data_IF_924496643548
#
_entry.id   IF_924496643548
#
_cell.length_a   1.000
_cell.length_b   1.000
_cell.length_c   1.000
_cell.angle_alpha   90.00
_cell.angle_beta   90.00
_cell.angle_gamma   90.00
#
_symmetry.space_group_name_H-M   'P 1'
#
loop_
_entity.id
_entity.type
_entity.pdbx_description
1 polymer ?
#
# COMPACT_ATOMS: atom_id res chain seq x y z
N UNK A 1 -24.16 12.48 -68.28
CA UNK A 1 -23.37 13.36 -67.13
C UNK A 1 -24.21 13.97 -65.91
N UNK A 2 -24.72 13.10 -64.94
CA UNK A 2 -25.50 13.65 -63.75
C UNK A 2 -24.82 13.31 -62.44
N UNK A 3 -23.94 14.28 -61.59
CA UNK A 3 -23.06 14.47 -60.66
C UNK A 3 -24.41 14.46 -59.54
N UNK A 4 -24.25 13.21 -58.19
CA UNK A 4 -24.84 13.32 -57.33
C UNK A 4 -24.03 14.31 -56.14
N UNK A 5 -23.74 15.29 -55.64
CA UNK A 5 -23.09 15.53 -54.56
C UNK A 5 -23.87 14.87 -52.99
N UNK A 6 -23.26 13.95 -52.44
CA UNK A 6 -23.32 12.94 -51.16
C UNK A 6 -22.70 13.87 -49.89
N UNK A 7 -23.35 14.42 -49.32
CA UNK A 7 -23.00 15.20 -47.95
C UNK A 7 -22.87 14.05 -46.82
N UNK A 8 -21.65 14.02 -46.42
CA UNK A 8 -21.14 13.05 -45.23
C UNK A 8 -21.30 13.80 -43.86
N UNK A 9 -22.14 13.79 -43.40
CA UNK A 9 -22.44 14.40 -41.66
C UNK A 9 -21.55 13.40 -40.66
N UNK A 10 -20.16 14.02 -40.53
CA UNK A 10 -19.70 13.47 -39.42
C UNK A 10 -20.08 13.92 -38.41
N UNK A 11 -20.77 12.58 -37.24
CA UNK A 11 -21.30 12.47 -35.99
C UNK A 11 -19.87 11.93 -35.41
N UNK A 12 -18.99 13.26 -34.33
CA UNK A 12 -18.15 13.55 -33.54
C UNK A 12 -19.08 12.57 -32.39
N UNK A 13 -18.18 11.27 -32.39
CA UNK A 13 -17.86 10.55 -30.54
C UNK A 13 -17.71 11.48 -29.62
N UNK A 14 -17.92 11.95 -28.73
CA UNK A 14 -17.55 12.55 -27.53
C UNK A 14 -17.05 10.92 -26.71
N UNK A 15 -15.94 10.60 -26.54
CA UNK A 15 -15.86 9.46 -25.78
C UNK A 15 -15.53 9.91 -24.61
N UNK A 16 -16.29 9.32 -23.30
CA UNK A 16 -16.34 10.07 -22.39
C UNK A 16 -14.84 9.39 -21.68
N UNK A 17 -13.69 9.30 -21.62
CA UNK A 17 -12.61 8.35 -20.66
C UNK A 17 -13.31 8.44 -19.76
N UNK A 18 -13.88 7.69 -18.48
CA UNK A 18 -14.28 8.26 -17.20
C UNK A 18 -13.49 7.39 -16.46
N UNK A 19 -12.51 7.51 -15.30
CA UNK A 19 -11.88 6.72 -15.11
C UNK A 19 -12.80 5.88 -13.94
N UNK A 20 -12.19 4.63 -14.65
CA UNK A 20 -13.04 4.02 -13.59
C UNK A 20 -11.99 3.41 -12.56
N UNK A 21 -12.70 3.57 -11.43
CA UNK A 21 -11.90 3.72 -10.10
C UNK A 21 -11.99 2.19 -9.61
N UNK A 22 -10.72 2.23 -8.85
CA UNK A 22 -9.94 1.10 -8.43
C UNK A 22 -11.02 0.08 -7.42
N UNK A 23 -11.93 1.20 -7.06
CA UNK A 23 -12.90 0.65 -5.86
C UNK A 23 -13.61 -0.73 -6.25
N UNK A 24 -14.29 -0.59 -7.40
CA UNK A 24 -15.17 -2.00 -7.60
C UNK A 24 -14.58 -3.12 -7.99
N UNK A 25 -12.83 -3.08 -7.85
CA UNK A 25 -12.26 -4.36 -8.07
C UNK A 25 -11.41 -4.87 -6.98
N UNK A 26 -11.53 -3.88 -5.88
CA UNK A 26 -10.71 -4.34 -4.65
C UNK A 26 -12.25 -5.18 -4.16
N UNK A 27 -12.79 -5.14 -4.18
CA UNK A 27 -14.18 -6.14 -3.41
C UNK A 27 -14.35 -7.31 -3.98
N UNK A 28 -14.26 -7.51 -5.50
CA UNK A 28 -14.08 -8.98 -6.36
C UNK A 28 -12.45 -9.99 -5.70
N UNK A 29 -11.57 -8.96 -5.55
CA UNK A 29 -10.50 -9.29 -5.31
C UNK A 29 -9.82 -9.18 -3.72
N UNK A 30 -10.10 -8.86 -2.73
CA UNK A 30 -9.77 -8.83 -1.07
C UNK A 30 -9.84 -10.19 -0.91
N UNK A 31 -9.09 -11.15 0.00
CA UNK A 31 -9.61 -12.27 0.50
C UNK A 31 -10.41 -12.36 1.89
N UNK A 32 -11.18 -13.07 2.47
CA UNK A 32 -12.05 -12.79 3.47
C UNK A 32 -10.94 -12.95 4.52
N UNK A 33 -9.59 -13.61 4.85
CA UNK A 33 -9.07 -13.42 5.79
C UNK A 33 -8.30 -11.92 6.25
N UNK A 34 -8.30 -11.26 4.71
CA UNK A 34 -7.88 -10.05 5.04
C UNK A 34 -8.33 -8.78 4.99
N UNK A 35 -9.82 -8.97 4.46
CA UNK A 35 -11.05 -8.05 5.08
C UNK A 35 -10.51 -8.38 6.45
N UNK A 36 -10.83 -9.16 6.92
CA UNK A 36 -11.05 -9.41 8.56
C UNK A 36 -10.01 -8.53 9.26
N UNK A 37 -9.04 -8.81 8.59
CA UNK A 37 -7.71 -7.94 9.36
C UNK A 37 -7.99 -6.55 9.39
N UNK A 38 -8.22 -6.42 7.91
CA UNK A 38 -8.48 -4.76 8.10
C UNK A 38 -9.88 -4.30 8.75
N UNK A 39 -11.05 -4.56 9.04
CA UNK A 39 -11.96 -4.55 10.23
C UNK A 39 -11.63 -4.43 11.90
N UNK A 40 -10.37 -5.57 11.94
CA UNK A 40 -9.75 -5.15 13.12
C UNK A 40 -8.49 -4.17 13.00
N UNK A 41 -8.59 -3.54 11.79
CA UNK A 41 -7.13 -2.35 11.64
C UNK A 41 -6.98 -1.49 13.25
N UNK A 42 -8.01 -0.87 13.84
CA UNK A 42 -7.71 0.07 14.82
C UNK A 42 -7.09 -0.80 16.09
N UNK A 43 -8.11 -1.98 16.24
CA UNK A 43 -7.73 -2.65 17.41
C UNK A 43 -6.25 -2.86 17.57
N UNK A 44 -5.66 -3.69 16.62
CA UNK A 44 -4.74 -4.42 16.27
C UNK A 44 -3.38 -3.00 16.66
N UNK A 45 -3.95 -1.79 15.36
CA UNK A 45 -2.84 -1.23 15.14
C UNK A 45 -2.54 -0.43 17.29
N UNK A 46 -3.69 -0.20 17.84
CA UNK A 46 -3.39 0.36 19.26
C UNK A 46 -2.92 -0.93 20.29
N UNK A 47 -3.19 -2.04 20.24
CA UNK A 47 -2.34 -2.81 21.17
C UNK A 47 -0.93 -2.87 20.55
N UNK A 48 -0.64 -3.04 18.99
CA UNK A 48 1.09 -2.75 18.59
C UNK A 48 1.78 -1.99 19.26
N UNK A 49 1.04 -0.60 19.00
CA UNK A 49 1.26 0.51 19.72
C UNK A 49 1.92 0.22 21.35
N UNK A 50 1.09 0.50 21.63
CA UNK A 50 1.44 0.18 23.39
C UNK A 50 2.21 -0.51 23.40
N UNK A 51 2.32 -2.05 23.06
CA UNK A 51 3.29 -2.97 23.14
C UNK A 51 4.81 -2.24 22.79
N UNK A 52 4.71 -1.72 21.64
CA UNK A 52 6.23 -1.40 21.62
C UNK A 52 6.53 -0.25 22.49
N UNK A 53 5.55 0.74 22.75
CA UNK A 53 5.76 1.70 23.82
C UNK A 53 6.28 1.47 24.94
N UNK A 54 5.78 0.13 25.68
CA UNK A 54 5.87 -0.35 26.78
C UNK A 54 7.17 -0.75 27.16
N UNK A 55 7.40 -2.21 26.10
CA UNK A 55 8.70 -2.62 25.66
C UNK A 55 10.00 -2.43 24.55
N UNK A 56 9.58 -1.25 23.93
CA UNK A 56 10.53 -1.04 23.05
C UNK A 56 12.02 0.04 23.34
N UNK A 57 12.19 0.20 23.00
CA UNK A 57 13.51 1.25 22.90
C UNK A 57 12.72 2.96 23.01
N UNK A 58 13.32 3.67 24.14
CA UNK A 58 12.33 4.60 23.92
C UNK A 58 12.67 5.88 23.33
N UNK A 59 14.22 6.23 22.24
CA UNK A 59 14.72 6.71 21.63
C UNK A 59 13.38 6.41 20.34
N UNK A 60 14.12 5.26 19.86
CA UNK A 60 13.76 4.68 18.70
C UNK A 60 12.30 4.70 18.52
N UNK A 61 11.55 4.61 19.91
CA UNK A 61 10.14 4.51 20.18
C UNK A 61 9.69 6.07 19.45
N UNK A 62 10.48 6.86 20.11
CA UNK A 62 9.92 8.57 20.07
C UNK A 62 9.85 8.71 18.57
N UNK A 63 11.41 8.29 17.99
CA UNK A 63 10.89 8.31 16.21
C UNK A 63 9.71 7.57 15.41
N UNK A 64 9.43 6.40 15.85
CA UNK A 64 8.31 5.69 15.52
C UNK A 64 7.04 6.57 16.10
N UNK A 65 7.19 6.95 17.08
CA UNK A 65 5.72 8.01 17.21
C UNK A 65 5.67 8.90 16.62
N UNK A 66 6.89 9.91 16.06
CA UNK A 66 6.65 10.88 14.88
C UNK A 66 5.92 10.13 13.58
N UNK A 67 6.46 9.05 13.51
CA UNK A 67 6.06 8.19 12.12
C UNK A 67 4.64 8.48 12.08
N UNK A 68 4.22 7.36 13.36
CA UNK A 68 2.65 7.24 13.20
C UNK A 68 1.51 8.56 13.36
N UNK A 69 2.03 9.46 14.50
CA UNK A 69 1.32 10.69 14.54
C UNK A 69 1.63 11.84 13.18
N UNK A 70 2.33 11.60 12.25
CA UNK A 70 2.29 12.10 11.29
C UNK A 70 1.02 12.40 10.43
N UNK A 71 0.85 13.72 10.24
CA UNK A 71 -0.89 14.44 10.12
C UNK A 71 -0.99 13.62 8.10
N UNK A 72 -1.77 13.05 8.40
CA UNK A 72 -2.31 12.42 6.85
C UNK A 72 -2.84 13.31 5.51
N UNK A 73 -2.24 13.26 4.77
CA UNK A 73 -2.94 14.03 3.33
C UNK A 73 -3.72 13.62 2.64
N UNK A 74 -3.97 14.32 1.75
CA UNK A 74 -4.93 13.94 0.04
C UNK A 74 -4.08 13.02 -0.57
N UNK A 75 -4.03 11.86 -1.31
CA UNK A 75 -3.35 11.55 -2.27
C UNK A 75 -3.20 12.12 -4.06
N UNK A 76 -4.05 13.32 -3.91
CA UNK A 76 -4.41 14.08 -5.05
C UNK A 76 -3.22 14.73 -5.07
N UNK A 77 -2.64 14.92 -6.43
CA UNK A 77 -1.44 15.55 -6.74
C UNK A 77 -0.31 14.68 -6.66
N UNK A 78 -0.13 14.17 -5.58
CA UNK A 78 1.04 13.23 -5.05
C UNK A 78 1.99 12.43 -6.22
N UNK A 79 3.00 12.94 -6.89
CA UNK A 79 3.82 11.86 -7.96
C UNK A 79 4.44 10.30 -7.06
N UNK A 80 3.50 9.60 -6.99
CA UNK A 80 3.77 8.20 -6.28
C UNK A 80 4.96 7.29 -7.18
N UNK A 81 4.69 7.47 -8.21
CA UNK A 81 5.60 6.56 -9.34
C UNK A 81 6.73 7.26 -9.08
N UNK A 82 7.97 6.58 -9.50
CA UNK A 82 9.59 6.62 -9.05
C UNK A 82 9.79 5.83 -8.28
N UNK A 83 10.78 5.95 -7.96
CA UNK A 83 12.04 5.34 -6.75
C UNK A 83 11.72 5.58 -5.07
N UNK A 84 11.84 4.67 -4.35
CA UNK A 84 11.84 5.29 -3.17
C UNK A 84 12.64 4.89 -2.24
N UNK A 85 13.01 5.45 -1.23
CA UNK A 85 13.79 4.13 -0.27
C UNK A 85 12.92 3.94 0.33
N UNK A 86 12.33 2.40 1.85
CA UNK A 86 11.75 2.20 2.31
C UNK A 86 12.22 1.34 3.75
N UNK A 87 11.68 1.30 4.40
CA UNK A 87 12.10 0.32 6.12
C UNK A 87 10.97 -0.27 6.55
N UNK A 88 11.14 -0.65 7.18
CA UNK A 88 10.02 -1.55 7.97
C UNK A 88 10.31 -1.62 9.41
N UNK A 89 9.02 -0.97 10.24
CA UNK A 89 9.20 -1.05 11.64
C UNK A 89 8.05 -2.02 11.84
N UNK A 90 8.51 -3.03 12.93
CA UNK A 90 7.90 -3.94 13.23
C UNK A 90 7.14 -3.65 15.05
N UNK A 91 5.80 -3.77 15.16
CA UNK A 91 5.52 -3.37 16.39
C UNK A 91 4.93 -4.33 17.30
N UNK A 92 5.12 -4.60 18.48
CA UNK A 92 4.52 -6.07 19.14
C UNK A 92 4.93 -7.09 18.71
N UNK A 93 4.10 -8.29 19.66
CA UNK A 93 4.50 -10.04 19.81
C UNK A 93 5.81 -10.41 20.17
N UNK A 94 6.93 -10.97 19.18
CA UNK A 94 7.96 -11.61 19.78
C UNK A 94 8.89 -10.52 20.28
N UNK A 95 8.91 -9.52 19.32
CA UNK A 95 10.23 -7.94 19.56
C UNK A 95 9.19 -7.32 19.81
N UNK A 96 9.28 -6.09 21.11
CA UNK A 96 8.06 -5.05 21.02
C UNK A 96 8.20 -3.86 19.91
N UNK A 97 9.43 -3.67 19.84
CA UNK A 97 9.90 -3.07 18.40
C UNK A 97 11.28 -3.36 18.02
N UNK A 98 11.27 -2.81 16.69
CA UNK A 98 12.35 -3.63 15.60
C UNK A 98 11.93 -2.26 14.58
N UNK A 99 13.05 -1.36 14.27
CA UNK A 99 13.31 -0.56 13.35
C UNK A 99 14.22 -1.17 12.25
N UNK A 100 14.23 -1.44 10.89
CA UNK A 100 15.31 -1.79 9.59
C UNK A 100 15.82 -0.98 9.39
N UNK A 101 16.93 -1.32 8.75
CA UNK A 101 17.60 0.02 7.81
C UNK A 101 16.83 0.66 6.39
N UNK A 102 17.21 0.99 5.40
CA UNK A 102 16.75 1.41 4.56
C UNK A 102 16.74 0.79 3.69
N UNK A 103 15.68 0.29 2.73
CA UNK A 103 15.57 -0.67 1.20
C UNK A 103 15.59 0.20 0.48
N UNK A 104 15.87 -0.41 -0.95
CA UNK A 104 14.81 -0.21 -2.55
C UNK A 104 13.27 -0.15 -2.73
N UNK A 105 12.62 0.83 -3.06
CA UNK A 105 11.41 0.30 -3.57
C UNK A 105 10.76 1.25 -4.49
N UNK A 106 10.20 0.78 -5.18
CA UNK A 106 9.48 1.06 -6.48
C UNK A 106 8.62 1.34 -6.66
N UNK A 107 7.50 2.14 -7.07
CA UNK A 107 6.50 2.58 -7.09
C UNK A 107 5.92 2.45 -9.62
N UNK A 108 5.03 2.08 -9.35
CA UNK A 108 5.02 1.80 -11.04
C UNK A 108 2.93 2.16 -11.09
N UNK A 109 2.97 2.37 -12.43
CA UNK A 109 1.19 2.70 -12.84
C UNK A 109 1.29 2.37 -14.48
N UNK A 110 0.77 1.16 -13.80
CA UNK A 110 0.17 0.77 -15.33
C UNK A 110 -1.11 0.78 -15.93
N UNK A 111 -1.84 1.42 -15.83
CA UNK A 111 -3.11 2.66 -15.72
C UNK A 111 -4.46 1.62 -15.21
N UNK A 112 -4.00 0.41 -14.25
CA UNK A 112 -4.94 -0.28 -13.41
C UNK A 112 -4.81 0.83 -12.03
N UNK A 113 -3.76 1.50 -11.69
CA UNK A 113 -3.93 1.86 -10.55
C UNK A 113 -2.53 1.31 -9.54
N UNK A 114 -1.77 2.15 -8.75
CA UNK A 114 -0.47 1.99 -8.51
C UNK A 114 -0.39 0.71 -8.04
N UNK A 115 1.47 0.38 -8.04
CA UNK A 115 1.57 -0.76 -7.73
C UNK A 115 3.30 -0.31 -7.21
N UNK A 116 2.93 -1.37 -5.87
CA UNK A 116 4.80 -1.25 -5.20
C UNK A 116 5.27 -2.67 -5.09
N UNK A 117 7.23 -2.30 -5.58
CA UNK A 117 7.58 -3.64 -5.30
C UNK A 117 8.94 -2.97 -4.38
N UNK A 118 9.10 -3.90 -3.49
CA UNK A 118 10.15 -3.80 -2.66
C UNK A 118 11.30 -4.39 -3.12
N UNK A 119 12.47 -3.83 -3.71
CA UNK A 119 13.22 -4.39 -4.96
C UNK A 119 14.44 -4.99 -3.92
N UNK A 120 14.90 -4.61 -2.67
CA UNK A 120 16.08 -5.28 -1.82
C UNK A 120 15.81 -5.67 -0.73
N UNK A 121 16.36 -6.79 -0.01
CA UNK A 121 16.38 -7.15 1.04
C UNK A 121 15.43 -8.53 1.28
N UNK A 122 15.91 -9.83 2.33
CA UNK A 122 15.76 -10.73 2.07
C UNK A 122 14.10 -10.59 2.17
N UNK A 123 13.52 -10.23 2.79
CA UNK A 123 11.98 -10.01 2.81
C UNK A 123 11.55 -9.08 1.54
N UNK A 124 10.95 -9.09 0.75
CA UNK A 124 10.35 -8.78 0.08
C UNK A 124 8.47 -8.54 0.11
N UNK A 125 7.71 -7.48 -0.46
CA UNK A 125 6.50 -7.27 -1.02
C UNK A 125 6.12 -6.65 -2.40
N UNK A 126 5.02 -6.92 -2.67
CA UNK A 126 5.06 -6.53 -4.04
C UNK A 126 3.41 -6.52 -4.43
N UNK A 127 2.81 -5.54 -4.39
CA UNK A 127 0.99 -5.42 -4.32
C UNK A 127 0.86 -4.45 -5.19
N UNK A 128 -0.59 -4.07 -5.02
CA UNK A 128 -1.24 -2.87 -5.73
C UNK A 128 -2.29 -1.93 -5.08
N UNK A 129 -2.33 -0.47 -5.09
CA UNK A 129 -2.73 0.53 -4.36
C UNK A 129 -4.63 0.66 -4.76
N UNK A 130 -5.32 0.13 -3.75
CA UNK A 130 -7.17 0.24 -4.33
C UNK A 130 -7.49 1.47 -3.66
N UNK A 131 -7.96 2.73 -4.55
CA UNK A 131 -8.96 4.46 -3.81
C UNK A 131 -9.71 3.76 -2.57
N UNK A 132 -9.89 4.45 -1.30
CA UNK A 132 -10.44 4.18 -0.24
C UNK A 132 -10.16 5.65 0.56
N UNK A 133 -10.85 6.50 -0.84
CA UNK A 133 -11.14 7.88 -0.34
C UNK A 133 -9.79 8.42 -0.20
N UNK A 134 -9.93 9.91 0.00
CA UNK A 134 -8.99 10.70 -0.19
C UNK A 134 -7.32 10.77 0.40
N UNK A 135 -7.68 10.38 1.76
CA UNK A 135 -6.50 10.50 2.69
C UNK A 135 -5.68 9.02 2.73
N UNK A 136 -6.34 7.74 2.44
CA UNK A 136 -6.42 6.69 2.39
C UNK A 136 -6.50 5.83 1.42
N UNK A 137 -4.89 4.93 0.84
CA UNK A 137 -5.20 3.80 -0.27
C UNK A 137 -5.53 2.24 0.49
N UNK A 138 -6.21 0.95 -0.29
CA UNK A 138 -5.84 -0.31 0.71
C UNK A 138 -4.82 -0.70 -0.45
N UNK A 139 -3.84 -1.08 0.17
CA UNK A 139 -2.83 -1.90 -0.69
C UNK A 139 -3.11 -3.59 -0.28
N UNK A 140 -3.51 -4.38 -1.74
CA UNK A 140 -3.34 -5.73 -1.39
C UNK A 140 -2.20 -6.35 -1.94
N UNK A 141 -1.31 -7.52 -2.15
CA UNK A 141 -0.19 -7.91 -2.51
C UNK A 141 0.57 -9.19 -1.78
N UNK A 142 1.67 -9.20 -2.02
CA UNK A 142 2.39 -10.84 -1.35
C UNK A 142 3.55 -10.01 -0.79
N UNK A 143 3.95 -10.78 0.06
CA UNK A 143 4.78 -11.20 1.03
C UNK A 143 5.98 -12.14 0.48
N UNK A 144 7.28 -11.76 -0.12
CA UNK A 144 8.03 -13.29 -0.51
C UNK A 144 9.50 -13.23 0.00
N UNK A 145 10.46 -14.01 -0.13
CA UNK A 145 11.62 -14.39 -0.47
C UNK A 145 12.75 -13.59 -1.51
N UNK A 146 13.63 -13.11 -1.05
CA UNK A 146 14.60 -12.98 -1.86
C UNK A 146 14.80 -13.83 -2.76
N UNK A 147 14.77 -14.09 -4.41
CA UNK A 147 15.43 -15.10 -5.04
C UNK A 147 14.11 -16.19 -5.43
N UNK A 148 13.03 -16.10 -4.62
CA UNK A 148 11.60 -16.68 -4.66
C UNK A 148 10.99 -16.07 -6.04
N UNK A 149 9.85 -16.33 -6.50
CA UNK A 149 8.69 -16.04 -7.65
C UNK A 149 7.77 -16.21 -6.50
N UNK A 150 7.46 -14.27 -6.74
CA UNK A 150 6.08 -13.97 -5.96
C UNK A 150 4.89 -14.48 -6.34
N UNK A 151 4.26 -15.34 -5.28
CA UNK A 151 2.81 -16.17 -5.84
C UNK A 151 1.96 -15.30 -6.37
N UNK A 152 0.72 -15.99 -6.74
CA UNK A 152 -0.43 -14.98 -7.02
C UNK A 152 -1.27 -14.42 -5.48
N UNK A 153 -1.67 -13.01 -5.52
CA UNK A 153 -2.49 -12.69 -4.27
C UNK A 153 -3.54 -13.50 -4.23
N UNK A 154 -3.95 -14.05 -2.82
CA UNK A 154 -5.39 -15.21 -2.37
C UNK A 154 -4.60 -16.55 -2.75
N UNK A 155 -2.81 -16.53 -3.12
CA UNK A 155 -2.49 -18.16 -2.58
C UNK A 155 -2.44 -18.77 -1.31
N UNK A 156 -2.54 -17.58 -0.60
CA UNK A 156 -2.93 -18.09 1.11
C UNK A 156 -2.14 -17.25 2.08
N UNK A 157 -2.66 -17.54 3.68
CA UNK A 157 -1.98 -16.26 4.40
C UNK A 157 -0.52 -16.36 4.80
N UNK A 158 -0.01 -17.42 4.06
CA UNK A 158 1.33 -16.92 4.35
C UNK A 158 1.92 -16.06 3.63
N UNK A 159 1.57 -15.77 2.25
CA UNK A 159 1.69 -14.85 1.51
C UNK A 159 1.25 -13.21 1.39
N UNK A 160 -0.19 -13.77 1.53
CA UNK A 160 -1.13 -12.24 1.87
C UNK A 160 -0.83 -11.21 2.13
N UNK A 161 -0.76 -10.25 1.97
CA UNK A 161 -0.76 -9.08 2.82
C UNK A 161 -1.71 -7.66 2.52
N UNK A 162 -2.13 -7.49 3.35
CA UNK A 162 -3.35 -6.62 3.09
C UNK A 162 -2.58 -5.01 4.50
N UNK A 163 -2.76 -3.74 3.37
CA UNK A 163 -2.41 -3.06 4.50
C UNK A 163 -3.37 -1.67 4.13
N UNK A 164 -3.22 -0.60 4.90
CA UNK A 164 -3.20 0.97 4.85
C UNK A 164 -2.29 1.83 4.45
N UNK A 165 -2.57 2.43 3.51
CA UNK A 165 -1.48 3.48 2.53
C UNK A 165 -1.95 4.75 3.19
N UNK A 166 -1.05 6.07 4.05
CA UNK A 166 -1.33 7.10 4.42
C UNK A 166 -0.32 7.97 3.72
N UNK A 167 -0.68 8.97 3.29
CA UNK A 167 0.34 9.77 2.96
C UNK A 167 1.23 10.89 3.99
N UNK A 168 2.02 10.89 4.08
CA UNK A 168 2.31 11.78 5.01
C UNK A 168 3.56 13.05 4.95
N UNK A 169 3.45 12.98 4.09
CA UNK A 169 4.00 14.33 3.48
C UNK A 169 4.20 14.88 1.76
N UNK A 170 5.11 15.53 1.25
CA UNK A 170 5.50 15.83 -0.30
C UNK A 170 6.01 14.43 -0.97
N UNK A 171 7.22 14.07 0.30
CA UNK A 171 8.34 13.13 -0.87
C UNK A 171 7.99 11.89 0.96
N UNK A 172 7.05 12.04 1.63
CA UNK A 172 6.84 10.63 2.33
C UNK A 172 5.69 10.20 2.67
N UNK A 173 5.41 8.89 3.07
CA UNK A 173 4.10 8.43 3.33
C UNK A 173 4.78 6.52 4.22
N UNK A 174 3.43 6.20 4.01
CA UNK A 174 3.25 4.80 5.18
C UNK A 174 2.44 3.32 4.54
N UNK A 175 2.82 2.41 4.14
CA UNK A 175 1.56 1.22 4.77
C UNK A 175 1.58 0.73 6.20
N UNK A 176 0.93 0.59 6.52
CA UNK A 176 0.32 -0.17 7.82
C UNK A 176 -0.64 -1.35 7.59
N UNK A 177 0.11 -2.37 7.46
CA UNK A 177 0.19 -4.18 7.71
C UNK A 177 -0.74 -4.82 9.24
N UNK A 178 -1.97 -4.60 9.16
CA UNK A 178 -2.05 -5.35 10.53
C UNK A 178 -1.91 -6.89 10.40
N UNK A 179 -1.59 -7.43 11.50
CA UNK A 179 -1.41 -9.14 11.49
C UNK A 179 -0.87 -9.33 10.47
N UNK A 180 0.24 -9.40 10.28
CA UNK A 180 1.53 -9.97 9.47
C UNK A 180 1.16 -10.98 9.35
N UNK A 181 1.41 -12.01 8.48
CA UNK A 181 1.90 -13.75 8.99
C UNK A 181 2.63 -14.07 9.69
N UNK A 182 4.23 -13.38 9.73
CA UNK A 182 5.12 -13.21 10.12
C UNK A 182 5.67 -12.01 11.53
N UNK A 183 5.89 -12.48 12.58
CA UNK A 183 7.02 -11.48 13.56
C UNK A 183 6.49 -10.36 14.07
N UNK A 184 5.34 -9.64 13.69
CA UNK A 184 4.78 -8.47 14.75
C UNK A 184 3.31 -8.62 14.49
N UNK A 185 2.20 -7.35 15.66
CA UNK A 185 1.22 -7.51 15.49
C UNK A 185 1.11 -6.16 14.30
N UNK A 186 2.03 -5.33 14.21
CA UNK A 186 1.54 -4.23 13.19
C UNK A 186 2.81 -3.84 12.59
N UNK A 187 3.21 -4.20 10.81
CA UNK A 187 4.62 -4.01 10.48
C UNK A 187 4.05 -2.44 9.29
N UNK A 188 4.91 -1.77 9.69
CA UNK A 188 5.09 -0.50 8.80
C UNK A 188 5.87 -0.39 7.84
N UNK A 189 5.50 -0.42 6.59
CA UNK A 189 6.61 0.16 5.41
C UNK A 189 6.72 1.55 5.53
N UNK A 190 7.62 2.38 5.85
CA UNK A 190 7.59 3.79 5.90
C UNK A 190 8.57 3.56 3.84
N UNK A 191 7.98 4.69 3.87
CA UNK A 191 8.56 5.55 2.35
C UNK A 191 9.05 6.85 2.42
N UNK A 192 10.48 7.23 1.73
CA UNK A 192 10.98 7.95 1.57
C UNK A 192 11.85 8.50 0.20
N UNK A 193 11.44 9.78 -0.23
CA UNK A 193 12.82 10.18 -1.16
C UNK A 193 14.08 10.72 -0.89
#
# INVERSE_FOLDING_TARGET
MKKRSAAVAFLGLLAICGSAFATGTILSTITPADQKRLDNYEKTRAAAIAEAKAGGDSGEFAGVEKLLNAKQLEFSGMKLTGNWRCRVVKLGENLPLVVYGWFKCKVTDDGSGWQLEKRTGSQRTKGRFFDDGPTRLTYLGVGYIDGDTPPAYGAGPKSDQVGYAFRTGKDSWRIEFPEPYYESKLDILELRR
#
